data_IF_969453843975
#
_entry.id   IF_969453843975
#
_cell.length_a   1.000
_cell.length_b   1.000
_cell.length_c   1.000
_cell.angle_alpha   90.00
_cell.angle_beta   90.00
_cell.angle_gamma   90.00
#
_symmetry.space_group_name_H-M   'P 1'
#
loop_
_entity.id
_entity.type
_entity.pdbx_description
1 polymer ?
#
# COMPACT_ATOMS: atom_id res chain seq x y z
N UNK A 1 14.22 16.70 10.14
CA UNK A 1 13.90 15.24 9.68
C UNK A 1 14.75 14.58 8.15
N UNK A 2 14.37 13.87 7.96
CA UNK A 2 14.21 13.34 6.57
C UNK A 2 12.45 12.54 6.37
N UNK A 3 12.22 13.18 5.10
CA UNK A 3 10.82 12.80 4.49
C UNK A 3 11.36 11.71 3.73
N UNK A 4 10.09 10.53 3.68
CA UNK A 4 10.54 9.70 2.80
C UNK A 4 9.04 9.02 2.21
N UNK A 5 9.19 8.73 0.47
CA UNK A 5 8.30 8.97 -0.43
C UNK A 5 8.18 7.94 -0.98
N UNK A 6 7.14 6.93 -1.08
CA UNK A 6 7.13 5.22 -1.41
C UNK A 6 6.08 5.50 -2.66
N UNK A 7 6.54 5.26 -3.78
CA UNK A 7 5.43 5.11 -4.97
C UNK A 7 5.92 3.58 -6.13
N UNK A 8 4.46 3.44 -6.42
CA UNK A 8 5.07 2.22 -7.63
C UNK A 8 5.72 2.92 -8.79
N UNK A 9 6.49 1.69 -8.91
CA UNK A 9 7.83 2.37 -9.99
C UNK A 9 7.36 1.14 -11.24
N UNK A 10 6.63 1.28 -12.28
CA UNK A 10 6.21 1.20 -13.37
C UNK A 10 7.58 2.17 -14.73
N UNK A 11 8.28 0.54 -15.18
CA UNK A 11 8.76 1.28 -16.44
C UNK A 11 8.40 0.59 -17.92
N UNK A 12 8.47 1.15 -18.74
CA UNK A 12 8.17 0.78 -20.10
C UNK A 12 7.44 2.02 -20.60
N UNK A 13 6.84 1.05 -21.59
CA UNK A 13 5.65 1.76 -22.70
C UNK A 13 4.05 0.83 -22.04
N UNK A 14 3.19 1.99 -21.50
CA UNK A 14 1.82 1.42 -21.73
C UNK A 14 1.83 1.05 -23.31
N UNK A 15 0.73 0.05 -23.54
CA UNK A 15 0.36 -0.49 -24.68
C UNK A 15 -0.82 -0.82 -24.18
N UNK A 16 -1.90 0.02 -25.23
CA UNK A 16 -3.61 0.47 -24.60
C UNK A 16 -3.89 -0.25 -25.89
N UNK A 17 -5.03 -0.98 -25.27
CA UNK A 17 -5.55 -1.81 -27.01
C UNK A 17 -6.65 -0.86 -27.25
N UNK A 18 -7.49 -0.88 -28.35
CA UNK A 18 -7.98 0.04 -29.11
C UNK A 18 -9.36 0.57 -28.70
N UNK A 19 -9.86 -0.57 -27.58
CA UNK A 19 -10.75 -0.18 -26.77
C UNK A 19 -11.05 0.42 -25.63
N UNK A 20 -9.78 0.93 -24.94
CA UNK A 20 -9.59 1.27 -23.87
C UNK A 20 -9.79 2.71 -24.14
N UNK A 21 -10.24 3.35 -22.92
CA UNK A 21 -11.04 4.41 -22.99
C UNK A 21 -10.38 5.32 -22.05
N UNK A 22 -9.95 5.14 -20.36
CA UNK A 22 -9.68 5.84 -19.21
C UNK A 22 -8.43 5.01 -18.68
N UNK A 23 -8.53 3.93 -18.58
CA UNK A 23 -8.24 2.74 -17.51
C UNK A 23 -6.55 2.71 -18.57
N UNK A 24 -6.14 3.32 -18.70
CA UNK A 24 -4.38 3.14 -19.51
C UNK A 24 -3.42 2.78 -18.37
N UNK A 25 -3.69 2.30 -17.30
CA UNK A 25 -2.64 1.59 -16.71
C UNK A 25 -1.84 0.81 -16.96
N UNK A 26 -0.64 0.57 -16.90
CA UNK A 26 0.34 -0.66 -16.54
C UNK A 26 -0.16 -1.37 -15.29
N UNK A 27 0.41 -2.62 -15.94
CA UNK A 27 0.15 -4.08 -14.55
C UNK A 27 1.18 -4.03 -14.27
N UNK A 28 2.52 -3.96 -15.50
CA UNK A 28 4.04 -4.88 -15.24
C UNK A 28 4.60 -3.40 -14.35
N UNK A 29 4.28 -3.91 -13.08
CA UNK A 29 5.30 -3.11 -11.85
C UNK A 29 6.67 -3.68 -11.83
N UNK A 30 7.79 -2.71 -11.60
CA UNK A 30 9.11 -3.17 -11.45
C UNK A 30 9.59 -3.17 -9.70
N UNK A 31 8.20 -2.96 -9.13
CA UNK A 31 8.66 -2.73 -7.90
C UNK A 31 7.90 -1.42 -6.95
N UNK A 32 8.53 -1.09 -5.69
CA UNK A 32 8.30 0.04 -5.47
C UNK A 32 9.51 0.83 -4.83
N UNK A 33 9.24 2.32 -5.87
CA UNK A 33 10.36 2.50 -5.38
C UNK A 33 10.55 3.79 -4.15
N UNK A 34 11.59 4.63 -3.46
CA UNK A 34 11.31 5.09 -2.55
C UNK A 34 12.68 6.97 -2.97
N UNK A 35 11.72 7.48 -2.38
CA UNK A 35 12.47 9.33 -2.54
C UNK A 35 12.60 9.47 -0.72
N UNK A 36 14.27 10.38 -1.16
CA UNK A 36 14.38 11.13 0.11
C UNK A 36 14.33 12.19 -0.01
N UNK A 37 14.02 12.90 0.93
CA UNK A 37 14.00 14.42 1.04
C UNK A 37 14.28 15.28 2.67
N UNK A 38 15.02 16.80 2.36
CA UNK A 38 14.58 17.27 3.72
C UNK A 38 14.02 18.43 3.71
N UNK A 39 13.49 18.69 2.74
CA UNK A 39 12.88 20.25 2.45
C UNK A 39 11.25 19.98 1.81
N UNK A 40 10.84 18.54 1.63
CA UNK A 40 10.19 18.46 0.99
C UNK A 40 9.93 18.69 -0.89
N UNK A 41 10.76 19.45 -1.11
CA UNK A 41 10.89 20.01 -2.26
C UNK A 41 12.08 19.26 -3.62
N UNK A 42 12.80 18.90 -3.06
CA UNK A 42 14.07 18.51 -3.54
C UNK A 42 14.16 16.98 -3.03
N UNK A 43 14.10 16.41 -3.65
CA UNK A 43 13.93 14.81 -3.67
C UNK A 43 14.66 13.81 -3.97
N UNK A 44 15.49 13.08 -3.87
CA UNK A 44 16.79 11.93 -4.33
C UNK A 44 15.87 11.09 -4.49
N UNK A 45 16.35 10.23 -5.60
CA UNK A 45 15.79 8.49 -5.65
C UNK A 45 16.72 7.54 -4.74
N UNK A 46 16.36 6.93 -3.85
CA UNK A 46 16.59 6.36 -2.78
C UNK A 46 17.07 4.33 -3.83
N UNK A 47 16.31 4.37 -4.45
CA UNK A 47 16.13 3.47 -5.23
C UNK A 47 14.94 2.75 -5.25
N UNK A 48 14.78 0.87 -5.80
CA UNK A 48 13.77 0.17 -5.54
C UNK A 48 13.66 -0.56 -4.29
N UNK A 49 12.75 -0.58 -3.14
CA UNK A 49 13.06 -0.60 -2.09
C UNK A 49 12.48 -2.02 -2.13
N UNK A 50 11.63 -2.44 -2.71
CA UNK A 50 10.53 -3.61 -2.89
C UNK A 50 10.52 -4.27 -4.32
N UNK A 51 10.99 -4.94 -4.68
CA UNK A 51 11.80 -5.34 -6.29
C UNK A 51 10.25 -6.11 -6.44
N UNK A 52 10.13 -6.12 -7.94
CA UNK A 52 8.93 -7.04 -8.31
C UNK A 52 10.00 -8.51 -8.71
N UNK A 53 9.10 -9.60 -8.21
CA UNK A 53 9.53 -11.22 -8.19
C UNK A 53 9.01 -11.62 -9.59
N UNK A 54 10.12 -11.77 -10.57
CA UNK A 54 10.25 -12.26 -12.43
C UNK A 54 9.80 -13.49 -12.66
N UNK A 55 9.99 -14.41 -11.46
CA UNK A 55 10.67 -15.66 -11.98
C UNK A 55 9.28 -16.84 -11.22
N UNK A 56 8.34 -15.95 -10.75
CA UNK A 56 7.15 -16.62 -10.39
C UNK A 56 6.14 -15.76 -10.78
N UNK A 57 5.13 -16.30 -11.71
CA UNK A 57 3.85 -15.86 -12.25
C UNK A 57 2.78 -15.51 -11.22
N UNK A 58 3.29 -16.65 -10.62
CA UNK A 58 1.84 -16.44 -9.22
C UNK A 58 2.07 -15.68 -8.16
N UNK A 59 3.57 -15.47 -7.88
CA UNK A 59 3.79 -14.06 -7.45
C UNK A 59 3.04 -13.03 -7.04
N UNK A 60 2.63 -12.45 -6.06
CA UNK A 60 1.90 -11.08 -5.79
C UNK A 60 2.66 -10.21 -6.15
N UNK A 61 3.65 -9.95 -6.20
CA UNK A 61 4.68 -8.87 -7.08
C UNK A 61 5.43 -9.28 -8.10
N UNK A 62 4.98 -10.31 -8.88
CA UNK A 62 4.87 -10.44 -10.03
C UNK A 62 4.54 -9.19 -11.32
N UNK A 63 5.36 -8.76 -12.29
CA UNK A 63 4.79 -8.36 -13.52
C UNK A 63 3.91 -7.56 -13.90
N UNK A 64 3.41 -8.94 -14.04
CA UNK A 64 1.63 -8.65 -14.66
C UNK A 64 0.33 -8.97 -13.60
N UNK A 65 1.05 -8.64 -12.22
CA UNK A 65 0.14 -8.00 -11.16
C UNK A 65 0.26 -6.91 -11.08
N UNK A 66 -1.00 -6.43 -10.18
CA UNK A 66 -0.81 -4.96 -9.52
C UNK A 66 -0.67 -4.98 -8.28
N UNK A 67 0.17 -3.90 -8.09
CA UNK A 67 0.77 -3.21 -7.02
C UNK A 67 0.19 -1.97 -6.42
N UNK A 68 -0.42 -1.46 -6.01
CA UNK A 68 -0.54 0.38 -5.98
C UNK A 68 -0.74 0.44 -4.17
N UNK A 69 -0.72 1.92 -4.11
CA UNK A 69 -0.73 2.73 -2.39
C UNK A 69 0.04 2.41 -1.72
N UNK A 70 1.34 1.94 -2.00
CA UNK A 70 2.43 1.50 -0.97
C UNK A 70 2.39 2.77 0.33
N UNK A 71 1.89 2.35 1.10
CA UNK A 71 2.81 3.08 2.70
C UNK A 71 3.28 2.83 3.42
N UNK A 72 4.27 3.14 3.80
CA UNK A 72 5.27 2.46 5.15
C UNK A 72 4.76 3.27 6.41
N UNK A 73 4.83 2.86 7.47
CA UNK A 73 5.04 3.25 8.93
C UNK A 73 5.99 2.60 9.58
N UNK A 74 6.55 3.91 10.24
CA UNK A 74 7.52 3.44 11.55
C UNK A 74 7.29 2.65 12.76
N UNK A 75 7.45 1.48 13.54
CA UNK A 75 6.98 1.00 14.52
C UNK A 75 8.10 1.01 15.87
N UNK A 76 7.31 2.10 16.46
CA UNK A 76 8.61 2.01 17.63
C UNK A 76 8.96 1.26 18.48
N UNK A 77 7.58 0.15 18.44
CA UNK A 77 7.91 -0.80 19.86
C UNK A 77 8.75 -1.86 19.43
N UNK A 78 8.86 -2.14 17.53
CA UNK A 78 9.41 -3.53 17.11
C UNK A 78 10.83 -2.29 16.40
N UNK A 79 10.88 -1.41 16.20
CA UNK A 79 12.23 -0.87 15.10
C UNK A 79 12.23 -0.99 13.82
N UNK A 80 10.47 -1.28 13.18
CA UNK A 80 10.37 -1.78 11.91
C UNK A 80 9.98 -0.90 11.31
N UNK A 81 10.40 -0.12 9.97
CA UNK A 81 9.45 0.45 8.76
C UNK A 81 8.36 -1.27 8.25
N UNK A 82 7.34 -0.70 8.42
CA UNK A 82 5.83 -1.63 8.24
C UNK A 82 5.54 -0.87 6.71
N UNK A 83 5.25 -1.74 5.45
CA UNK A 83 4.61 -1.34 4.24
C UNK A 83 3.42 -1.77 4.47
N UNK A 84 2.58 -1.21 3.88
CA UNK A 84 1.21 -1.42 3.39
C UNK A 84 0.69 -1.51 1.82
N UNK A 85 0.48 -2.23 1.23
CA UNK A 85 0.17 -1.88 -0.43
C UNK A 85 -1.26 -2.68 -0.40
N UNK A 86 -1.94 -2.33 -1.79
CA UNK A 86 -2.88 -2.88 -2.74
C UNK A 86 -2.33 -4.16 -3.55
N UNK A 87 -3.04 -5.08 -3.03
CA UNK A 87 -2.24 -6.20 -4.08
C UNK A 87 -3.46 -6.67 -5.26
N UNK A 88 -3.08 -6.77 -6.28
CA UNK A 88 -4.26 -7.41 -7.11
C UNK A 88 -3.98 -8.31 -8.29
N UNK A 89 -4.92 -9.17 -8.60
CA UNK A 89 -4.63 -9.76 -9.96
C UNK A 89 -4.93 -8.27 -10.95
N UNK A 90 -4.66 -9.24 -12.17
CA UNK A 90 -4.83 -7.83 -13.33
C UNK A 90 -6.27 -7.99 -13.60
N UNK A 91 -7.39 -8.55 -13.37
CA UNK A 91 -9.10 -8.29 -13.12
C UNK A 91 -9.39 -7.82 -12.51
N UNK A 92 -8.25 -7.28 -11.10
CA UNK A 92 -8.88 -6.50 -9.43
C UNK A 92 -9.98 -7.23 -9.22
N UNK A 93 -9.43 -8.96 -9.06
CA UNK A 93 -10.45 -9.93 -8.49
C UNK A 93 -9.98 -10.23 -7.03
N UNK A 94 -8.90 -10.25 -7.12
CA UNK A 94 -8.16 -10.35 -5.73
C UNK A 94 -8.48 -9.27 -4.33
N UNK A 95 -8.49 -7.98 -4.56
CA UNK A 95 -8.45 -6.91 -3.71
C UNK A 95 -7.82 -7.45 -2.19
N UNK A 96 -6.65 -7.52 -2.08
CA UNK A 96 -5.98 -7.81 -0.59
C UNK A 96 -5.14 -6.55 -0.39
N UNK A 97 -4.85 -6.61 0.94
CA UNK A 97 -3.49 -5.92 1.38
C UNK A 97 -2.77 -6.58 1.65
N UNK A 98 -1.12 -6.48 0.84
CA UNK A 98 0.31 -6.95 1.08
C UNK A 98 0.84 -6.21 2.14
N UNK A 99 1.69 -6.38 2.84
CA UNK A 99 2.51 -6.23 3.86
C UNK A 99 3.81 -6.89 3.64
N UNK A 100 4.84 -5.94 3.61
CA UNK A 100 6.13 -5.84 4.03
C UNK A 100 6.95 -5.36 4.90
N UNK A 101 8.64 -6.01 5.55
CA UNK A 101 9.01 -5.59 6.75
C UNK A 101 10.68 -4.59 6.41
N UNK A 102 10.76 -4.25 6.92
CA UNK A 102 12.44 -3.39 6.91
C UNK A 102 12.96 -2.97 8.15
N UNK A 103 14.26 -2.97 8.59
CA UNK A 103 14.86 -2.55 9.16
C UNK A 103 15.50 -0.89 8.81
N UNK A 104 15.11 -0.75 7.40
CA UNK A 104 15.51 0.90 7.37
C UNK A 104 14.76 1.24 6.65
N UNK A 105 14.16 2.51 6.42
CA UNK A 105 13.29 3.43 5.44
C UNK A 105 13.82 3.40 3.89
N UNK A 106 14.60 3.34 3.61
CA UNK A 106 15.23 2.78 2.37
C UNK A 106 15.36 1.18 2.01
N UNK A 107 14.78 0.50 2.85
CA UNK A 107 14.49 -1.14 2.65
C UNK A 107 16.22 -1.82 2.85
N UNK A 108 16.67 -2.90 2.17
CA UNK A 108 15.28 -3.64 1.59
C UNK A 108 14.18 -3.98 2.19
N UNK A 109 13.30 -3.86 1.63
CA UNK A 109 12.04 -4.59 2.39
C UNK A 109 11.46 -6.26 1.92
N UNK A 110 10.94 -7.00 2.77
CA UNK A 110 10.72 -7.81 2.69
C UNK A 110 9.30 -8.19 3.00
N UNK A 111 8.67 -9.00 1.67
CA UNK A 111 7.34 -9.13 1.40
C UNK A 111 6.74 -9.79 2.41
N UNK A 112 5.95 -10.54 3.36
CA UNK A 112 5.15 -11.50 4.41
C UNK A 112 3.84 -11.88 3.15
N UNK A 113 3.87 -11.55 2.17
CA UNK A 113 2.06 -12.18 1.77
C UNK A 113 1.57 -11.39 1.85
N UNK A 114 -0.08 -11.55 1.14
CA UNK A 114 -1.12 -10.76 1.11
C UNK A 114 -2.10 -11.58 1.84
N UNK A 115 -3.40 -10.49 2.24
CA UNK A 115 -4.88 -11.14 2.37
C UNK A 115 -5.37 -9.95 2.50
N UNK A 116 -7.25 -10.53 2.78
CA UNK A 116 -8.15 -9.83 2.61
C UNK A 116 -8.28 -9.60 4.08
N UNK A 117 -7.85 -8.45 4.55
CA UNK A 117 -7.99 -7.95 6.56
C UNK A 117 -9.67 -7.95 6.48
N UNK A 118 -9.88 -7.99 7.33
CA UNK A 118 -11.19 -8.88 8.30
C UNK A 118 -11.90 -9.79 7.47
N UNK A 119 -11.82 -10.49 6.66
CA UNK A 119 -12.05 -11.01 5.42
C UNK A 119 -13.00 -10.37 4.07
N UNK A 120 -12.94 -8.96 4.14
CA UNK A 120 -13.05 -8.01 3.25
C UNK A 120 -12.03 -7.51 2.34
N UNK A 121 -12.74 -7.10 1.32
CA UNK A 121 -11.99 -6.37 -0.24
C UNK A 121 -11.31 -5.63 0.33
N UNK A 122 -10.16 -5.29 0.21
CA UNK A 122 -8.73 -4.34 0.33
C UNK A 122 -8.49 -3.43 -0.78
N UNK A 123 -8.86 -2.39 -1.13
CA UNK A 123 -8.16 -1.42 -2.87
C UNK A 123 -7.52 -0.68 -1.76
N UNK A 124 -7.97 0.28 -2.41
CA UNK A 124 -7.40 1.99 -1.92
C UNK A 124 -7.15 1.84 -0.79
N UNK A 125 -5.86 2.29 0.11
CA UNK A 125 -5.38 2.31 1.74
C UNK A 125 -4.40 3.24 2.11
N UNK A 126 -4.53 3.69 2.98
CA UNK A 126 -3.45 4.47 4.20
C UNK A 126 -3.40 3.34 4.89
N UNK A 127 -2.55 3.78 5.52
CA UNK A 127 -1.89 3.49 7.18
C UNK A 127 -1.73 5.06 8.10
N UNK A 128 -2.12 4.67 9.04
CA UNK A 128 -1.91 5.54 9.98
C UNK A 128 -1.57 5.41 11.17
N UNK A 129 -0.51 6.24 12.25
CA UNK A 129 -0.01 5.83 13.02
C UNK A 129 -0.61 7.19 14.24
N UNK A 130 -1.47 6.91 15.13
CA UNK A 130 -1.75 7.74 16.35
C UNK A 130 -0.66 7.99 17.56
N UNK A 131 -0.90 9.12 17.56
CA UNK A 131 -0.08 9.30 19.16
C UNK A 131 0.78 8.81 20.28
N UNK A 132 -0.76 7.85 20.43
CA UNK A 132 -0.81 6.39 21.42
C UNK A 132 -0.21 5.43 21.23
N UNK A 133 0.77 5.35 19.43
CA UNK A 133 1.38 3.91 18.91
C UNK A 133 0.84 3.42 18.43
N UNK A 134 -0.96 3.00 18.48
CA UNK A 134 -2.00 2.44 17.66
C UNK A 134 -1.51 2.74 16.09
N UNK A 135 -1.92 1.49 15.07
CA UNK A 135 -1.61 1.85 14.25
C UNK A 135 -2.87 1.55 13.58
N UNK A 136 -3.68 2.16 12.34
CA UNK A 136 -4.77 1.52 11.44
C UNK A 136 -4.55 1.77 10.61
N UNK A 137 -5.23 0.67 9.95
CA UNK A 137 -5.69 0.76 8.14
C UNK A 137 -6.94 1.14 8.30
N UNK A 138 -6.96 2.07 6.85
CA UNK A 138 -7.68 2.81 6.17
C UNK A 138 -8.23 2.25 4.70
N UNK A 139 -9.11 1.40 4.44
CA UNK A 139 -9.34 1.16 3.02
C UNK A 139 -10.62 0.55 2.62
N UNK A 140 -10.73 0.93 1.24
CA UNK A 140 -11.81 0.79 0.85
C UNK A 140 -12.35 -0.79 0.24
N UNK A 141 -13.68 -1.51 0.57
CA UNK A 141 -14.20 -2.21 0.64
C UNK A 141 -15.92 -2.22 -0.64
N UNK A 142 -15.68 -3.53 -0.34
CA UNK A 142 -17.55 -3.76 -0.83
C UNK A 142 -17.37 -3.33 -2.00
N UNK A 143 -16.63 -3.49 -2.83
CA UNK A 143 -16.29 -2.51 -4.63
C UNK A 143 -16.17 -1.53 -4.53
N UNK A 144 -15.37 -0.59 -3.28
CA UNK A 144 -15.32 0.52 -3.27
C UNK A 144 -16.03 1.11 -2.95
N UNK A 145 -17.71 0.70 -2.30
CA UNK A 145 -18.59 1.60 -1.82
C UNK A 145 -18.65 1.57 -0.56
N UNK A 146 -17.35 1.23 0.48
CA UNK A 146 -17.68 1.28 1.77
C UNK A 146 -16.16 1.54 2.35
N UNK A 147 -15.85 2.41 3.70
CA UNK A 147 -14.60 2.70 3.90
C UNK A 147 -14.64 1.75 5.15
N UNK A 148 -13.69 0.99 5.35
CA UNK A 148 -13.30 0.04 6.45
C UNK A 148 -12.02 0.64 7.44
N UNK A 149 -12.47 0.75 8.26
CA UNK A 149 -11.09 1.68 9.72
C UNK A 149 -11.10 0.30 10.54
N UNK A 150 -9.85 -0.36 10.21
CA UNK A 150 -9.64 -1.17 10.85
C UNK A 150 -8.54 -1.02 11.64
N UNK A 151 -8.25 -1.44 13.21
CA UNK A 151 -7.06 -1.07 14.50
C UNK A 151 -6.21 -2.63 13.76
N UNK A 152 -5.03 -1.99 13.85
CA UNK A 152 -3.52 -3.48 13.84
C UNK A 152 -3.30 -3.65 14.99
N UNK A 153 -2.79 -4.91 14.81
CA UNK A 153 -1.91 -5.71 15.88
C UNK A 153 -0.79 -4.93 16.30
N UNK A 154 -0.21 -5.00 17.57
CA UNK A 154 0.88 -4.28 17.88
C UNK A 154 2.51 -4.13 17.00
N UNK A 155 2.42 -5.17 16.36
CA UNK A 155 3.70 -4.81 15.49
C UNK A 155 3.07 -4.47 13.91
N UNK A 156 1.72 -3.97 13.89
CA UNK A 156 1.45 -3.58 12.43
C UNK A 156 1.49 -4.43 11.23
N UNK A 157 1.46 -6.02 11.57
CA UNK A 157 1.20 -6.66 10.96
C UNK A 157 0.48 -7.05 9.87
N UNK A 158 -0.92 -7.12 11.29
CA UNK A 158 -2.03 -7.61 10.85
C UNK A 158 -3.54 -6.84 11.17
N UNK A 159 -4.61 -6.96 10.96
CA UNK A 159 -5.51 -6.42 11.92
C UNK A 159 -5.84 -7.00 12.79
N UNK A 160 -6.46 -6.47 13.65
CA UNK A 160 -6.79 -6.81 15.47
C UNK A 160 -8.00 -8.08 15.27
N UNK A 161 -8.87 -7.71 14.34
CA UNK A 161 -10.42 -7.57 14.77
C UNK A 161 -11.43 -6.80 15.00
N UNK A 162 -10.49 -5.71 15.34
CA UNK A 162 -11.70 -4.46 15.57
C UNK A 162 -11.78 -3.78 14.12
N UNK A 163 -12.83 -3.50 13.83
CA UNK A 163 -13.35 -2.33 13.00
C UNK A 163 -13.73 -1.67 12.88
N UNK A 164 -14.47 -0.68 12.27
CA UNK A 164 -15.99 -0.03 11.57
C UNK A 164 -15.86 0.40 10.55
N UNK A 165 -17.50 0.17 10.27
CA UNK A 165 -17.40 0.44 8.10
C UNK A 165 -18.09 1.92 8.51
N UNK A 166 -17.39 2.63 7.41
CA UNK A 166 -17.80 4.18 7.53
C UNK A 166 -18.01 4.45 6.23
N UNK A 167 -18.91 5.78 5.50
CA UNK A 167 -18.86 6.03 4.66
C UNK A 167 -19.88 4.67 3.87
N UNK A 168 -20.60 4.42 4.56
CA UNK A 168 -21.42 3.06 4.20
C UNK A 168 -22.13 3.61 2.49
N UNK A 169 -21.49 2.73 1.42
CA UNK A 169 -22.10 3.21 0.22
C UNK A 169 -22.20 4.68 -0.41
N UNK A 170 -21.36 4.90 -0.06
CA UNK A 170 -20.75 6.32 -0.78
C UNK A 170 -20.04 6.42 -1.42
N UNK A 171 -19.29 5.10 -1.99
CA UNK A 171 -18.46 5.23 -2.88
C UNK A 171 -17.05 6.04 -2.40
N UNK A 172 -16.00 6.39 -1.28
CA UNK A 172 -15.24 6.92 -0.86
C UNK A 172 -13.77 6.08 -1.16
N UNK A 173 -12.89 6.83 -1.77
CA UNK A 173 -11.81 6.18 -2.28
C UNK A 173 -10.65 6.33 -2.07
N UNK A 174 -9.53 6.29 -2.30
CA UNK A 174 -7.93 7.06 -1.86
C UNK A 174 -8.07 7.85 -0.13
N UNK A 175 -8.19 6.97 0.32
CA UNK A 175 -7.55 7.52 1.71
C UNK A 175 -6.45 8.17 1.94
N UNK A 176 -6.58 9.36 2.47
CA UNK A 176 -5.31 10.07 2.78
C UNK A 176 -5.70 10.54 4.53
N UNK A 177 -5.06 10.44 5.70
CA UNK A 177 -4.94 10.60 6.37
C UNK A 177 -4.16 11.63 7.29
N UNK A 178 -4.88 12.58 8.15
CA UNK A 178 -3.55 13.15 9.06
C UNK A 178 -4.18 13.77 10.10
N UNK A 179 -3.20 14.32 11.07
CA UNK A 179 -3.74 14.37 12.65
C UNK A 179 -3.89 16.28 12.37
N UNK A 180 -4.59 16.77 12.70
CA UNK A 180 -4.43 18.70 13.04
C UNK A 180 -4.92 19.72 14.06
N UNK A 181 -4.19 19.68 15.21
CA UNK A 181 -4.23 20.53 16.40
C UNK A 181 -5.07 19.45 17.10
N UNK A 182 -4.46 17.95 17.55
CA UNK A 182 -5.03 16.78 18.52
C UNK A 182 -5.96 15.94 17.76
#
# INVERSE_FOLDING_TARGET
>A
GTYYWYGEYKKGKTILPDWATWECYRTDVTGVGCYSSKDLLNWKFEGIVLPAVKDDPNHDLHPSKVLERPKVVYNKKTGKFVMWAHVESADYSKACAGVAVSDSPVGPFVYQGSFRPNNAMSRDQTVFVDDDGRAYQFYSSENNETMYISLLTDDYLKPSGRFTRNFVKESREAPAVFKYNG
#
